data_IF_323606702192
#
_entry.id   IF_323606702192
#
_cell.length_a   1.000
_cell.length_b   1.000
_cell.length_c   1.000
_cell.angle_alpha   90.00
_cell.angle_beta   90.00
_cell.angle_gamma   90.00
#
_symmetry.space_group_name_H-M   'P 1'
#
loop_
_entity.id
_entity.type
_entity.pdbx_description
1 polymer ?
#
# COMPACT_ATOMS: atom_id res chain seq x y z
N UNK A 1 -29.15 4.75 -4.60
CA UNK A 1 -28.54 6.24 -3.98
C UNK A 1 -28.99 7.30 -5.76
N UNK A 2 -30.47 7.50 -5.55
CA UNK A 2 -30.58 8.57 -6.38
C UNK A 2 -30.18 10.01 -6.08
N UNK A 3 -29.35 10.06 -6.75
CA UNK A 3 -28.12 11.59 -6.15
C UNK A 3 -29.32 12.40 -7.51
N UNK A 4 -30.46 13.19 -6.82
CA UNK A 4 -30.59 14.21 -7.52
C UNK A 4 -29.77 15.19 -7.66
N UNK A 5 -28.56 16.01 -7.91
CA UNK A 5 -27.33 16.23 -7.89
C UNK A 5 -28.11 18.06 -8.49
N UNK A 6 -28.36 18.95 -7.21
CA UNK A 6 -28.37 20.46 -7.60
C UNK A 6 -27.06 21.28 -7.90
N UNK A 7 -27.24 22.05 -9.59
CA UNK A 7 -25.61 21.87 -9.86
C UNK A 7 -25.22 22.88 -9.58
N UNK A 8 -23.86 22.39 -9.61
CA UNK A 8 -22.58 22.66 -10.26
C UNK A 8 -21.57 22.33 -11.23
N UNK A 9 -20.85 23.36 -11.94
CA UNK A 9 -20.23 22.70 -13.21
C UNK A 9 -19.37 21.71 -13.52
N UNK A 10 -19.54 21.33 -14.85
CA UNK A 10 -18.08 20.27 -15.61
C UNK A 10 -17.82 18.89 -14.91
N UNK A 11 -18.97 18.15 -15.22
CA UNK A 11 -18.25 16.25 -15.21
C UNK A 11 -19.51 15.82 -16.64
N UNK A 12 -18.76 14.83 -17.24
CA UNK A 12 -19.20 14.21 -18.62
C UNK A 12 -20.47 13.74 -18.50
N UNK A 13 -21.24 13.23 -19.92
CA UNK A 13 -22.32 13.45 -20.93
C UNK A 13 -22.90 11.48 -20.19
N UNK A 14 -22.75 11.04 -19.25
CA UNK A 14 -22.98 9.35 -19.03
C UNK A 14 -24.46 9.51 -17.75
N UNK A 15 -25.47 9.98 -18.89
CA UNK A 15 -26.90 9.58 -18.07
C UNK A 15 -26.82 10.17 -16.36
N UNK A 16 -27.80 11.36 -16.79
CA UNK A 16 -28.13 12.14 -15.86
C UNK A 16 -29.59 10.97 -15.06
N UNK A 17 -29.38 10.85 -13.67
CA UNK A 17 -30.16 10.39 -13.01
C UNK A 17 -31.39 10.88 -13.14
N UNK A 18 -31.09 12.19 -13.18
CA UNK A 18 -32.85 12.93 -13.18
C UNK A 18 -33.41 12.89 -14.49
N UNK A 19 -32.19 12.58 -15.83
CA UNK A 19 -33.07 11.87 -17.05
C UNK A 19 -33.93 10.90 -17.32
N UNK A 20 -33.11 9.62 -16.19
CA UNK A 20 -33.97 8.70 -16.14
C UNK A 20 -35.13 8.28 -15.15
N UNK A 21 -34.85 9.53 -14.34
CA UNK A 21 -36.33 9.52 -13.56
C UNK A 21 -37.45 10.27 -14.39
N UNK A 22 -37.41 11.10 -15.13
CA UNK A 22 -38.06 12.09 -16.21
C UNK A 22 -38.59 10.94 -17.23
N UNK A 23 -37.74 10.10 -17.82
CA UNK A 23 -38.35 9.51 -18.74
C UNK A 23 -39.23 8.00 -18.25
N UNK A 24 -39.02 7.83 -16.58
CA UNK A 24 -39.90 6.87 -15.78
C UNK A 24 -41.51 7.18 -15.50
N UNK A 25 -41.31 8.85 -15.66
CA UNK A 25 -42.79 8.94 -15.34
C UNK A 25 -43.71 9.53 -16.78
N UNK A 26 -42.84 9.70 -17.91
CA UNK A 26 -43.27 9.53 -19.26
C UNK A 26 -43.85 8.44 -19.40
N UNK A 27 -43.13 6.40 -18.98
CA UNK A 27 -44.07 5.44 -19.30
C UNK A 27 -45.07 4.96 -18.62
N UNK A 28 -45.52 5.88 -16.83
CA UNK A 28 -46.70 5.49 -16.50
C UNK A 28 -47.97 6.05 -16.29
N UNK A 29 -47.85 6.78 -17.35
CA UNK A 29 -49.48 8.09 -17.13
C UNK A 29 -49.50 8.69 -18.73
N UNK A 30 -50.97 8.91 -19.31
CA UNK A 30 -51.27 9.64 -19.99
C UNK A 30 -51.17 11.23 -19.67
N UNK A 31 -51.19 10.98 -18.39
CA UNK A 31 -50.76 12.90 -17.69
C UNK A 31 -49.19 13.00 -18.40
N UNK A 32 -48.22 12.26 -17.80
CA UNK A 32 -47.19 11.80 -18.07
C UNK A 32 -46.21 12.30 -19.23
N UNK A 33 -46.58 12.06 -20.34
CA UNK A 33 -46.68 12.19 -21.66
C UNK A 33 -46.96 13.39 -22.16
N UNK A 34 -47.85 13.95 -21.72
CA UNK A 34 -48.59 15.39 -22.20
C UNK A 34 -48.23 16.88 -21.50
N UNK A 35 -47.72 16.47 -20.44
CA UNK A 35 -47.20 17.48 -19.19
C UNK A 35 -45.63 17.58 -18.97
N UNK A 36 -44.79 16.48 -18.73
CA UNK A 36 -43.76 16.55 -18.61
C UNK A 36 -42.29 16.72 -19.44
N UNK A 37 -42.58 16.84 -20.54
CA UNK A 37 -41.23 16.97 -21.68
C UNK A 37 -41.68 17.80 -23.02
N UNK A 38 -43.03 17.75 -22.92
CA UNK A 38 -43.32 18.87 -24.53
C UNK A 38 -43.64 20.21 -24.21
N UNK A 39 -44.40 19.96 -22.85
CA UNK A 39 -44.61 21.78 -22.13
C UNK A 39 -43.37 22.21 -21.31
N UNK A 40 -42.48 21.98 -20.79
CA UNK A 40 -41.66 21.79 -20.09
C UNK A 40 -40.70 22.97 -20.59
N UNK A 41 -41.09 24.18 -20.18
CA UNK A 41 -39.75 24.97 -20.54
C UNK A 41 -38.49 24.07 -20.10
N UNK A 42 -37.27 24.38 -20.98
CA UNK A 42 -35.60 23.49 -21.04
C UNK A 42 -35.37 23.95 -19.95
N UNK A 43 -35.43 24.95 -19.34
CA UNK A 43 -35.07 25.03 -18.28
C UNK A 43 -35.79 25.24 -16.66
N UNK A 44 -36.76 24.39 -17.00
CA UNK A 44 -37.36 23.85 -15.75
C UNK A 44 -36.86 23.38 -14.58
N UNK A 45 -36.31 23.84 -13.59
CA UNK A 45 -35.76 23.53 -12.12
C UNK A 45 -36.85 23.29 -10.56
N UNK A 46 -36.58 21.99 -10.48
CA UNK A 46 -37.47 21.57 -9.16
C UNK A 46 -36.66 22.52 -8.02
N UNK A 47 -36.89 23.48 -7.95
CA UNK A 47 -36.53 24.41 -6.93
C UNK A 47 -36.43 24.10 -5.40
N UNK A 48 -37.86 23.79 -4.99
CA UNK A 48 -38.15 24.02 -3.80
C UNK A 48 -37.58 22.54 -2.67
N UNK A 49 -36.77 23.38 -1.94
CA UNK A 49 -36.06 22.18 -1.07
C UNK A 49 -37.04 21.02 -0.64
N UNK A 50 -38.33 21.20 -0.14
CA UNK A 50 -38.98 20.88 1.10
C UNK A 50 -39.39 19.37 0.19
N UNK A 51 -39.85 19.56 -1.52
CA UNK A 51 -39.88 18.42 -2.57
C UNK A 51 -38.89 18.06 -2.97
N UNK A 52 -38.10 18.26 -2.94
CA UNK A 52 -36.55 17.43 -3.41
C UNK A 52 -36.22 16.53 -2.14
N UNK A 53 -36.63 17.08 -0.82
CA UNK A 53 -36.26 16.03 0.25
C UNK A 53 -37.47 15.11 0.44
N UNK A 54 -38.82 15.26 0.33
CA UNK A 54 -39.68 14.37 -0.13
C UNK A 54 -39.66 13.28 -1.06
N UNK A 55 -38.82 13.48 -2.04
CA UNK A 55 -38.63 12.58 -3.02
C UNK A 55 -37.80 11.97 -2.72
N UNK A 56 -36.26 12.57 -2.13
CA UNK A 56 -35.46 11.84 -2.35
C UNK A 56 -35.43 11.18 -0.68
N UNK A 57 -36.06 11.29 0.15
CA UNK A 57 -37.00 10.27 1.71
C UNK A 57 -37.69 9.21 1.11
N UNK A 58 -38.73 9.11 -0.16
CA UNK A 58 -39.26 8.26 -0.45
C UNK A 58 -38.28 7.72 -1.32
N UNK A 59 -37.77 7.99 -2.30
CA UNK A 59 -36.68 7.54 -3.02
C UNK A 59 -35.99 6.25 -2.18
N UNK A 60 -35.48 6.98 -1.09
CA UNK A 60 -34.54 6.24 -0.11
C UNK A 60 -35.21 5.02 0.35
N UNK A 61 -36.15 5.28 1.05
CA UNK A 61 -36.81 4.52 2.14
C UNK A 61 -37.05 3.12 0.79
N UNK A 62 -37.93 3.06 0.07
CA UNK A 62 -38.16 2.40 -1.43
C UNK A 62 -37.20 1.69 -1.61
N UNK A 63 -36.16 2.43 -1.76
CA UNK A 63 -34.70 1.75 -2.21
C UNK A 63 -33.86 0.80 -0.93
N UNK A 64 -34.49 1.17 0.39
CA UNK A 64 -33.74 0.30 1.19
C UNK A 64 -34.68 -0.74 1.35
N UNK A 65 -36.00 -0.39 1.42
CA UNK A 65 -37.13 -1.89 1.67
C UNK A 65 -36.84 -2.75 0.58
N UNK A 66 -36.77 -2.61 -0.53
CA UNK A 66 -35.88 -3.34 -1.64
C UNK A 66 -34.80 -4.58 -1.43
N UNK A 67 -34.01 -3.61 -1.14
CA UNK A 67 -32.44 -3.97 -0.09
C UNK A 67 -32.48 -5.15 0.96
N UNK A 68 -33.36 -4.82 1.55
CA UNK A 68 -33.60 -5.40 3.05
C UNK A 68 -34.05 -6.13 3.21
N UNK A 69 -35.33 -6.60 1.87
CA UNK A 69 -36.54 -7.68 1.70
C UNK A 69 -35.67 -8.67 1.20
N UNK A 70 -34.57 -8.03 0.26
CA UNK A 70 -33.39 -9.25 -0.39
C UNK A 70 -32.77 -9.49 0.61
N UNK A 71 -31.80 -9.22 2.00
CA UNK A 71 -31.16 -9.55 2.99
C UNK A 71 -31.50 -10.44 4.01
N UNK A 72 -33.51 -10.31 3.59
CA UNK A 72 -33.93 -10.99 5.08
C UNK A 72 -34.27 -12.29 4.38
N UNK A 73 -34.82 -12.76 2.98
CA UNK A 73 -34.59 -13.74 2.48
C UNK A 73 -33.40 -14.39 2.50
N UNK A 74 -32.49 -13.86 1.71
CA UNK A 74 -31.23 -15.06 2.23
C UNK A 74 -30.81 -14.96 3.53
N UNK A 75 -31.71 -14.67 4.71
CA UNK A 75 -31.49 -14.88 5.80
C UNK A 75 -29.86 -14.86 6.48
N UNK A 76 -29.01 -14.44 6.47
CA UNK A 76 -27.58 -14.38 6.87
C UNK A 76 -27.00 -13.00 6.10
N UNK A 77 -26.00 -12.26 7.03
CA UNK A 77 -25.33 -10.77 6.09
C UNK A 77 -24.37 -10.73 7.23
N UNK A 78 -23.53 -10.28 6.32
CA UNK A 78 -22.03 -9.12 7.55
C UNK A 78 -22.60 -7.58 6.97
N UNK A 79 -21.60 -6.95 8.05
CA UNK A 79 -22.25 -5.57 8.26
C UNK A 79 -20.13 -5.48 7.66
N UNK A 80 -20.02 -4.40 7.10
CA UNK A 80 -18.87 -3.83 6.27
C UNK A 80 -19.06 -1.98 6.38
N UNK A 81 -17.96 -2.02 7.54
CA UNK A 81 -17.59 -0.40 7.53
C UNK A 81 -17.05 0.27 6.70
N UNK A 82 -17.23 1.18 6.02
CA UNK A 82 -16.09 1.71 4.75
C UNK A 82 -16.48 3.39 4.77
N UNK A 83 -14.94 3.49 5.03
CA UNK A 83 -14.24 5.29 5.27
C UNK A 83 -15.09 5.57 6.59
N UNK A 84 -15.56 6.67 6.65
CA UNK A 84 -15.73 7.67 8.27
C UNK A 84 -17.27 6.65 8.67
N UNK A 85 -17.91 6.72 7.95
CA UNK A 85 -19.57 6.84 8.42
C UNK A 85 -20.45 5.96 7.83
N UNK A 86 -19.56 5.42 6.73
CA UNK A 86 -21.10 4.48 5.43
C UNK A 86 -21.29 2.94 6.29
N UNK A 87 -22.23 2.38 6.49
CA UNK A 87 -22.49 1.32 6.71
C UNK A 87 -22.75 0.50 5.26
N UNK A 88 -22.46 -0.97 4.92
CA UNK A 88 -22.56 -2.16 3.75
C UNK A 88 -23.14 -3.08 4.84
N UNK A 89 -24.13 -3.97 3.92
CA UNK A 89 -24.62 -4.91 4.06
C UNK A 89 -23.85 -6.13 3.05
N UNK A 90 -23.06 -7.12 3.54
CA UNK A 90 -22.59 -7.72 2.29
C UNK A 90 -23.46 -9.19 2.81
N UNK A 91 -24.02 -9.65 1.59
CA UNK A 91 -24.77 -11.16 1.64
C UNK A 91 -24.75 -11.97 0.34
N UNK A 92 -25.45 -13.22 0.44
CA UNK A 92 -24.80 -14.17 -1.15
C UNK A 92 -26.28 -13.89 -0.98
N UNK A 93 -27.14 -14.00 -2.53
CA UNK A 93 -28.00 -13.83 -2.84
C UNK A 93 -28.63 -15.57 -3.57
N UNK A 94 -29.62 -15.67 -3.62
CA UNK A 94 -29.85 -17.41 -3.63
C UNK A 94 -29.36 -18.13 -4.95
N UNK A 95 -28.69 -17.17 -6.09
CA UNK A 95 -27.96 -17.68 -7.26
C UNK A 95 -26.55 -17.65 -6.74
N UNK A 96 -26.11 -17.83 -5.63
CA UNK A 96 -24.64 -17.70 -4.99
C UNK A 96 -23.69 -16.43 -5.08
N UNK A 97 -23.77 -15.14 -5.68
CA UNK A 97 -23.46 -14.41 -5.52
C UNK A 97 -23.40 -13.39 -4.73
N UNK A 98 -22.10 -13.25 -4.21
CA UNK A 98 -21.83 -11.97 -3.20
C UNK A 98 -22.28 -10.78 -3.60
N UNK A 99 -23.29 -10.32 -2.64
CA UNK A 99 -23.55 -8.85 -3.34
C UNK A 99 -23.64 -7.72 -1.85
N UNK A 100 -23.16 -6.65 -2.01
CA UNK A 100 -22.49 -5.53 -1.02
C UNK A 100 -24.01 -4.15 -1.72
N UNK A 101 -24.73 -4.09 -0.57
CA UNK A 101 -25.20 -2.84 -0.53
C UNK A 101 -24.78 -1.56 0.26
N UNK A 102 -24.88 -0.58 0.00
CA UNK A 102 -24.78 0.72 1.15
C UNK A 102 -26.67 0.68 1.38
N UNK A 103 -26.70 1.12 2.56
CA UNK A 103 -27.55 1.27 3.51
C UNK A 103 -27.74 2.12 4.34
N UNK A 104 -27.09 2.68 4.85
CA UNK A 104 -26.73 3.95 5.17
C UNK A 104 -25.66 5.04 5.70
N UNK A 105 -25.05 6.06 6.05
CA UNK A 105 -24.53 6.83 7.33
C UNK A 105 -24.99 7.28 8.27
N UNK A 106 -23.98 6.67 9.77
CA UNK A 106 -24.07 7.10 10.48
C UNK A 106 -23.66 8.49 11.28
N UNK A 107 -24.39 9.42 10.96
CA UNK A 107 -24.10 10.79 11.05
C UNK A 107 -24.14 11.05 12.91
N UNK A 108 -22.72 11.14 12.96
CA UNK A 108 -22.58 11.84 14.44
C UNK A 108 -22.11 10.45 15.41
N UNK A 109 -21.31 10.26 15.59
CA UNK A 109 -21.24 9.26 16.65
C UNK A 109 -19.60 7.73 16.45
N UNK A 110 -18.79 8.28 16.13
CA UNK A 110 -17.52 7.26 16.03
C UNK A 110 -16.49 7.78 17.16
N UNK A 111 -16.95 8.85 17.64
CA UNK A 111 -16.49 8.98 19.39
C UNK A 111 -16.58 7.83 19.95
N UNK A 112 -17.57 7.20 20.23
CA UNK A 112 -18.42 6.55 20.95
C UNK A 112 -18.71 5.24 20.38
N UNK A 113 -17.96 3.59 20.73
CA UNK A 113 -18.43 2.39 20.15
C UNK A 113 -20.03 2.48 20.91
N UNK A 114 -20.10 2.68 21.94
CA UNK A 114 -21.66 2.46 22.64
C UNK A 114 -22.42 3.01 21.48
N UNK A 115 -22.54 4.57 20.86
CA UNK A 115 -23.53 5.39 20.61
C UNK A 115 -23.83 4.43 19.02
N UNK A 116 -22.31 3.92 18.57
CA UNK A 116 -22.16 3.27 17.22
C UNK A 116 -23.23 1.62 16.93
N UNK A 117 -23.49 1.06 17.85
CA UNK A 117 -23.71 -0.07 18.61
C UNK A 117 -25.41 0.45 18.39
N UNK A 118 -25.87 1.44 19.17
CA UNK A 118 -27.09 1.94 19.20
C UNK A 118 -27.90 1.93 18.00
N UNK A 119 -27.05 2.73 17.17
CA UNK A 119 -27.46 3.45 16.09
C UNK A 119 -27.63 2.32 15.24
N UNK A 120 -26.66 0.77 15.21
CA UNK A 120 -26.86 0.03 14.53
C UNK A 120 -27.71 -1.22 15.01
N UNK A 121 -28.66 -0.88 16.08
CA UNK A 121 -29.55 -1.91 16.72
C UNK A 121 -30.51 -1.12 16.13
N UNK A 122 -30.52 0.40 15.96
CA UNK A 122 -32.04 0.58 15.72
C UNK A 122 -32.09 0.35 14.21
N UNK A 123 -31.33 1.16 13.69
CA UNK A 123 -31.05 0.75 12.60
C UNK A 123 -31.80 -0.80 11.55
N UNK A 124 -31.20 -1.76 12.72
CA UNK A 124 -31.78 -3.39 12.60
C UNK A 124 -33.17 -3.19 12.82
N UNK A 125 -33.31 -2.95 14.26
CA UNK A 125 -34.95 -2.81 14.91
C UNK A 125 -36.19 -2.14 13.56
N UNK A 126 -35.45 -1.36 12.88
CA UNK A 126 -36.71 -0.64 12.35
C UNK A 126 -37.31 -0.90 11.26
N UNK A 127 -35.94 -2.29 10.53
CA UNK A 127 -36.13 -2.66 9.24
C UNK A 127 -36.02 -3.71 9.35
N UNK A 128 -36.59 -4.67 10.54
CA UNK A 128 -36.73 -6.14 10.84
C UNK A 128 -35.35 -6.92 10.88
N UNK A 129 -34.38 -6.50 10.92
CA UNK A 129 -33.10 -7.71 10.32
C UNK A 129 -32.78 -7.98 12.23
N UNK A 130 -31.98 -8.72 12.04
CA UNK A 130 -31.88 -9.08 13.67
C UNK A 130 -30.35 -9.43 13.51
N UNK A 131 -29.50 -8.71 14.51
CA UNK A 131 -28.03 -9.41 14.61
C UNK A 131 -28.10 -10.57 15.34
N UNK A 132 -29.00 -11.66 15.44
CA UNK A 132 -28.59 -12.82 15.58
C UNK A 132 -28.19 -13.91 13.97
N UNK A 133 -28.38 -13.05 12.80
CA UNK A 133 -28.69 -13.11 11.67
C UNK A 133 -26.92 -13.02 10.84
N UNK A 134 -26.34 -11.80 11.58
CA UNK A 134 -25.26 -11.31 11.49
C UNK A 134 -23.86 -12.39 11.40
N UNK A 135 -23.23 -12.67 9.95
CA UNK A 135 -22.09 -13.91 10.13
C UNK A 135 -20.49 -12.84 10.29
N UNK A 136 -20.78 -11.87 10.32
CA UNK A 136 -19.51 -11.35 10.13
C UNK A 136 -19.47 -10.01 10.34
N UNK A 137 -18.56 -9.10 10.40
CA UNK A 137 -18.22 -8.11 10.77
C UNK A 137 -17.08 -7.13 10.18
N UNK A 138 -16.29 -6.77 9.46
CA UNK A 138 -15.50 -5.93 8.87
C UNK A 138 -14.87 -4.14 9.06
N UNK A 139 -14.62 -3.77 9.88
CA UNK A 139 -14.26 -2.18 9.64
C UNK A 139 -12.44 -1.79 10.08
N UNK A 140 -12.68 -0.57 9.43
CA UNK A 140 -11.47 -0.48 10.33
C UNK A 140 -11.09 -0.17 11.79
N UNK A 141 -9.94 -0.47 12.57
CA UNK A 141 -9.60 -0.48 13.95
C UNK A 141 -9.19 1.23 14.52
N UNK A 142 -10.03 1.90 13.68
CA UNK A 142 -9.30 3.07 14.10
C UNK A 142 -9.74 2.71 16.01
N UNK A 143 -9.45 4.07 16.97
CA UNK A 143 -8.82 4.00 18.01
C UNK A 143 -9.92 3.35 19.46
N UNK A 144 -11.15 4.03 19.02
CA UNK A 144 -12.09 3.57 19.47
C UNK A 144 -13.23 2.24 19.05
N UNK A 145 -12.74 1.77 18.27
CA UNK A 145 -12.89 -0.05 18.12
C UNK A 145 -11.66 -0.59 18.79
N UNK A 146 -10.65 -0.47 19.14
CA UNK A 146 -9.52 -0.84 19.57
C UNK A 146 -9.91 -1.30 21.35
N UNK A 147 -10.60 -0.49 22.16
CA UNK A 147 -10.46 -0.27 23.62
C UNK A 147 -11.07 -1.96 23.92
N UNK A 148 -9.92 -2.90 25.18
CA UNK A 148 -10.60 -4.08 25.13
C UNK A 148 -11.54 -4.00 26.20
N UNK A 149 -12.49 -3.14 26.43
CA UNK A 149 -13.94 -3.45 26.89
C UNK A 149 -15.14 -2.73 26.43
N UNK A 150 -15.26 -2.07 25.62
CA UNK A 150 -16.39 -0.74 24.80
C UNK A 150 -16.14 -0.96 23.48
N UNK A 151 -15.28 -2.00 23.17
CA UNK A 151 -14.86 -1.67 21.09
C UNK A 151 -16.41 -2.17 20.69
N UNK A 152 -16.41 -1.44 19.34
CA UNK A 152 -18.16 -1.70 18.73
C UNK A 152 -17.77 -3.46 18.50
N UNK A 153 -16.72 -4.29 18.12
CA UNK A 153 -16.08 -5.50 17.91
C UNK A 153 -17.03 -6.19 19.08
N UNK A 154 -16.37 -5.85 20.73
CA UNK A 154 -16.85 -6.68 21.45
C UNK A 154 -18.35 -6.64 21.65
N UNK A 155 -19.11 -5.56 21.43
CA UNK A 155 -20.54 -4.93 21.81
C UNK A 155 -21.45 -6.08 20.82
N UNK A 156 -20.94 -6.04 19.52
CA UNK A 156 -21.35 -7.08 18.40
C UNK A 156 -21.15 -8.62 18.82
N UNK A 157 -19.83 -8.82 19.35
CA UNK A 157 -19.71 -10.53 19.50
C UNK A 157 -20.15 -10.67 21.09
N UNK A 158 -20.72 -9.59 21.87
CA UNK A 158 -21.59 -9.82 23.11
C UNK A 158 -23.01 -10.51 22.70
N UNK A 159 -23.33 -9.80 21.72
CA UNK A 159 -24.55 -9.82 21.35
C UNK A 159 -24.92 -11.31 20.30
N UNK A 160 -24.15 -11.15 19.46
CA UNK A 160 -23.82 -12.73 19.08
C UNK A 160 -22.49 -13.26 18.67
N UNK A 161 -22.78 -13.62 19.13
CA UNK A 161 -20.83 -14.27 19.78
C UNK A 161 -20.76 -15.33 17.96
N UNK A 162 -21.62 -15.40 17.09
CA UNK A 162 -21.39 -16.21 15.80
C UNK A 162 -20.79 -15.16 14.57
N UNK A 163 -20.74 -13.72 15.03
CA UNK A 163 -20.45 -12.62 13.97
C UNK A 163 -18.78 -12.55 14.33
N UNK A 164 -18.76 -13.50 13.36
CA UNK A 164 -16.49 -13.30 13.53
C UNK A 164 -16.33 -11.85 12.79
N UNK A 165 -15.30 -11.00 13.65
CA UNK A 165 -14.49 -10.17 13.16
C UNK A 165 -13.51 -10.32 12.51
N UNK A 166 -13.47 -9.58 11.30
CA UNK A 166 -12.67 -9.78 10.01
C UNK A 166 -12.06 -7.90 10.55
N UNK A 167 -10.42 -7.89 10.43
CA UNK A 167 -9.88 -6.18 10.31
C UNK A 167 -9.58 -6.36 9.25
N UNK A 168 -9.68 -4.76 8.50
CA UNK A 168 -9.67 -4.09 7.23
C UNK A 168 -8.42 -4.69 6.91
N UNK A 169 -7.91 -4.75 5.83
CA UNK A 169 -6.96 -5.82 5.31
C UNK A 169 -6.03 -4.43 5.01
N UNK A 170 -6.46 -3.91 3.47
CA UNK A 170 -6.48 -2.13 3.13
C UNK A 170 -5.71 -1.43 4.60
N UNK A 171 -6.41 -1.51 5.69
CA UNK A 171 -5.92 -0.49 6.83
C UNK A 171 -4.73 -1.36 7.52
N UNK A 172 -4.79 -2.51 7.62
CA UNK A 172 -3.66 -3.37 7.93
C UNK A 172 -2.22 -3.29 7.43
N UNK A 173 -2.45 -3.82 6.11
CA UNK A 173 -1.39 -3.11 5.09
C UNK A 173 -0.96 -1.63 5.59
N UNK A 174 -1.80 -0.83 4.73
CA UNK A 174 -1.14 0.56 5.15
C UNK A 174 -0.57 1.15 6.29
N UNK A 175 -1.18 0.58 7.77
CA UNK A 175 0.22 0.20 9.00
C UNK A 175 0.91 -0.50 8.91
N UNK A 176 1.36 -1.00 8.57
CA UNK A 176 2.73 -2.53 8.19
C UNK A 176 3.44 -1.70 7.31
N UNK A 177 2.92 -0.44 6.20
CA UNK A 177 3.61 0.06 5.33
C UNK A 177 4.16 1.65 6.43
N UNK A 178 3.43 1.86 7.01
CA UNK A 178 3.85 3.15 7.88
C UNK A 178 4.92 3.11 8.94
N UNK A 179 4.61 2.01 9.47
CA UNK A 179 5.53 1.21 10.59
C UNK A 179 6.77 0.87 9.70
N UNK A 180 6.69 0.08 8.70
CA UNK A 180 7.85 -0.08 7.93
C UNK A 180 8.79 1.11 7.74
N UNK A 181 8.29 1.94 7.60
CA UNK A 181 8.72 3.74 6.62
C UNK A 181 9.43 4.12 8.21
N UNK A 182 8.96 4.25 9.65
CA UNK A 182 9.08 4.70 10.58
C UNK A 182 10.13 3.77 10.79
N UNK A 183 10.43 2.59 10.99
CA UNK A 183 11.57 1.48 11.49
C UNK A 183 13.03 1.69 10.65
N UNK A 184 13.00 2.71 9.19
CA UNK A 184 13.55 2.99 8.48
C UNK A 184 14.21 4.52 8.66
N UNK A 185 15.71 4.45 9.33
CA UNK A 185 15.70 6.18 9.59
C UNK A 185 15.53 6.93 8.17
N UNK A 186 16.06 6.26 7.19
CA UNK A 186 16.45 6.91 5.88
C UNK A 186 15.29 7.50 5.11
N UNK A 187 14.86 6.41 5.05
CA UNK A 187 13.21 6.75 4.57
C UNK A 187 11.92 7.75 5.45
N UNK A 188 12.51 7.42 6.85
CA UNK A 188 11.53 8.44 7.69
C UNK A 188 12.38 9.83 7.77
N UNK A 189 13.17 10.00 7.66
CA UNK A 189 14.28 11.31 7.47
C UNK A 189 13.07 12.35 6.18
N UNK A 190 13.44 11.19 5.16
CA UNK A 190 13.06 11.87 3.61
C UNK A 190 11.61 11.92 3.90
N UNK A 191 10.62 11.47 4.10
CA UNK A 191 9.13 11.27 4.92
C UNK A 191 9.27 12.63 5.71
N UNK A 192 10.02 13.29 6.59
CA UNK A 192 10.26 14.09 7.63
C UNK A 192 10.42 15.45 6.46
N UNK A 193 11.54 15.03 5.58
CA UNK A 193 11.71 17.10 4.86
C UNK A 193 10.28 17.16 3.76
N UNK A 194 9.59 16.27 3.26
CA UNK A 194 8.43 16.51 2.22
C UNK A 194 7.29 16.98 3.21
N UNK A 195 7.55 16.59 4.26
CA UNK A 195 6.57 17.05 5.29
C UNK A 195 6.64 18.43 5.43
N UNK A 196 8.02 18.86 6.27
CA UNK A 196 8.36 19.93 6.48
C UNK A 196 8.37 21.15 4.90
N UNK A 197 8.47 20.25 3.73
CA UNK A 197 8.32 21.32 2.15
C UNK A 197 6.60 21.63 2.23
N UNK A 198 5.67 20.69 2.37
CA UNK A 198 4.31 20.90 2.46
C UNK A 198 3.85 22.31 3.71
N UNK A 199 4.72 22.02 4.91
CA UNK A 199 4.33 22.99 6.38
C UNK A 199 4.73 24.19 5.55
N UNK A 200 5.89 24.58 5.08
CA UNK A 200 6.47 25.69 4.63
C UNK A 200 5.38 26.26 3.08
N UNK A 201 4.89 25.29 2.40
CA UNK A 201 4.09 25.53 1.70
C UNK A 201 2.64 26.01 1.75
N UNK A 202 2.09 25.15 2.94
CA UNK A 202 0.71 25.41 3.27
C UNK A 202 0.78 26.61 4.71
N UNK A 203 1.41 27.14 5.30
CA UNK A 203 1.76 27.84 5.64
C UNK A 203 1.10 29.67 5.18
N UNK A 204 -0.15 30.24 5.98
CA UNK A 204 0.14 31.68 5.77
C UNK A 204 0.58 32.08 5.74
N UNK A 205 0.52 32.82 4.37
CA UNK A 205 1.66 34.12 3.87
C UNK A 205 1.12 35.40 5.13
N UNK A 206 1.59 36.38 5.59
CA UNK A 206 0.95 37.49 5.45
C UNK A 206 1.23 38.96 4.00
N UNK A 207 0.75 38.44 3.27
CA UNK A 207 -0.11 38.98 1.98
C UNK A 207 0.19 40.45 2.01
N UNK A 208 1.36 41.08 1.33
CA UNK A 208 0.98 42.73 1.05
C UNK A 208 1.09 43.05 -0.37
N UNK A 209 0.39 41.58 -1.21
CA UNK A 209 -0.29 42.04 -2.34
C UNK A 209 0.52 41.97 -3.75
N UNK A 210 1.88 41.18 -3.39
CA UNK A 210 2.73 41.40 -4.85
C UNK A 210 2.63 40.44 -5.90
N UNK A 211 2.53 40.42 -7.19
CA UNK A 211 2.88 39.63 -8.49
C UNK A 211 3.34 38.29 -7.94
N UNK A 212 4.45 38.11 -6.72
CA UNK A 212 4.67 37.12 -6.23
C UNK A 212 3.95 36.26 -5.44
N UNK A 213 2.85 36.99 -4.42
CA UNK A 213 1.91 36.26 -3.97
C UNK A 213 0.99 35.68 -4.66
N UNK A 214 0.31 36.20 -6.30
CA UNK A 214 -0.22 36.00 -6.45
C UNK A 214 0.05 34.82 -7.52
N UNK A 215 1.27 34.51 -7.87
CA UNK A 215 2.00 33.03 -8.29
C UNK A 215 2.19 32.29 -6.88
N UNK A 216 2.51 32.73 -5.85
CA UNK A 216 2.40 31.92 -4.65
C UNK A 216 0.84 31.22 -4.31
N UNK A 217 -0.12 31.94 -4.55
CA UNK A 217 -1.39 31.47 -4.46
C UNK A 217 -2.21 30.58 -5.43
N UNK A 218 -1.64 30.93 -7.09
CA UNK A 218 -1.66 30.09 -7.97
C UNK A 218 -0.99 28.71 -7.78
N UNK A 219 -0.01 28.77 -7.15
CA UNK A 219 0.48 27.07 -7.14
C UNK A 219 0.02 26.69 -5.80
N UNK A 220 0.01 27.46 -4.43
CA UNK A 220 -0.73 26.71 -3.33
C UNK A 220 -2.02 26.08 -3.88
N UNK A 221 -2.82 26.63 -4.90
CA UNK A 221 -4.30 26.34 -5.21
C UNK A 221 -4.32 24.55 -5.78
N UNK A 222 -3.22 24.96 -7.15
CA UNK A 222 -2.91 23.58 -7.42
C UNK A 222 -2.88 22.60 -6.65
N UNK A 223 -1.54 22.57 -5.92
CA UNK A 223 -1.07 21.93 -4.53
C UNK A 223 -2.33 21.46 -3.72
N UNK A 224 -2.94 22.34 -3.42
CA UNK A 224 -4.34 22.61 -2.44
C UNK A 224 -4.98 21.42 -3.42
N UNK A 225 -5.59 21.53 -4.56
CA UNK A 225 -6.84 21.11 -4.98
C UNK A 225 -6.71 19.86 -5.78
N UNK A 226 -5.14 19.42 -5.97
CA UNK A 226 -4.40 17.94 -6.46
C UNK A 226 -4.98 17.14 -4.84
N UNK A 227 -3.88 17.30 -3.86
CA UNK A 227 -4.26 16.93 -2.60
C UNK A 227 -6.09 16.74 -2.12
N UNK A 228 -6.73 17.91 -2.39
CA UNK A 228 -8.11 17.58 -2.11
C UNK A 228 -9.10 16.79 -2.85
N UNK A 229 -8.60 16.72 -4.15
CA UNK A 229 -9.60 15.65 -4.60
C UNK A 229 -10.06 14.54 -4.42
N UNK A 230 -9.78 14.11 -3.36
CA UNK A 230 -9.94 12.60 -2.92
C UNK A 230 -10.95 12.57 -1.48
N UNK A 231 -10.64 14.32 -0.91
CA UNK A 231 -11.52 14.19 0.35
C UNK A 231 -12.60 15.68 0.78
N UNK A 232 -13.27 15.95 -0.48
CA UNK A 232 -14.13 17.15 -0.69
C UNK A 232 -15.31 17.19 0.68
N UNK A 233 -15.30 16.50 1.65
CA UNK A 233 -16.34 16.11 2.71
C UNK A 233 -15.94 16.03 4.10
N UNK A 234 -14.05 16.84 4.19
CA UNK A 234 -13.33 17.43 5.72
C UNK A 234 -13.11 18.69 5.22
N UNK A 235 -13.70 19.39 5.28
CA UNK A 235 -13.49 20.75 6.08
C UNK A 235 -12.65 20.49 7.26
N UNK A 236 -12.12 20.20 7.64
CA UNK A 236 -10.83 20.55 9.10
C UNK A 236 -10.01 20.06 8.83
N UNK A 237 -9.64 20.72 8.65
CA UNK A 237 -7.17 21.23 8.96
C UNK A 237 -6.70 20.29 8.62
N UNK A 238 -5.61 20.83 7.51
CA UNK A 238 -5.03 19.98 6.87
C UNK A 238 -4.15 19.02 8.41
N UNK A 239 -4.44 17.49 8.06
CA UNK A 239 -3.64 16.46 8.62
C UNK A 239 -2.63 16.54 8.25
N UNK A 240 -1.36 15.90 9.40
CA UNK A 240 -0.17 15.57 8.38
C UNK A 240 -0.04 14.51 7.76
N UNK A 241 1.11 14.15 6.85
CA UNK A 241 1.58 13.09 6.05
C UNK A 241 1.79 11.91 7.35
N UNK A 242 1.44 12.49 8.87
CA UNK A 242 1.65 11.04 9.83
C UNK A 242 0.43 10.46 9.49
N UNK A 243 -0.67 10.83 9.45
CA UNK A 243 -2.31 10.44 9.65
C UNK A 243 -3.05 9.51 8.17
N UNK A 244 -2.87 9.89 7.10
CA UNK A 244 -3.56 8.73 6.40
C UNK A 244 -3.14 8.79 4.86
N UNK A 245 -2.30 7.20 5.04
CA UNK A 245 -1.50 7.01 3.94
C UNK A 245 -1.56 6.08 2.60
N UNK A 246 -2.75 6.09 2.66
CA UNK A 246 -3.63 6.15 1.07
C UNK A 246 -3.27 7.28 -0.08
N UNK A 247 -3.10 8.03 0.34
CA UNK A 247 -3.10 9.40 -0.07
C UNK A 247 -1.61 9.66 -0.66
N UNK A 248 -0.71 8.71 0.17
CA UNK A 248 0.85 8.90 -0.35
C UNK A 248 1.42 8.50 -1.12
N UNK A 249 1.24 7.62 -2.21
CA UNK A 249 1.51 7.39 -3.53
C UNK A 249 1.44 8.25 -4.44
N UNK A 250 0.03 8.82 -4.75
CA UNK A 250 -0.29 10.03 -5.33
C UNK A 250 0.04 11.08 -4.55
N UNK A 251 0.33 11.46 -3.49
CA UNK A 251 0.77 12.87 -3.10
C UNK A 251 2.31 13.08 -3.79
N UNK A 252 3.18 11.78 -3.57
CA UNK A 252 4.53 11.48 -3.60
C UNK A 252 4.48 11.89 -5.24
N UNK A 253 3.50 11.42 -6.27
CA UNK A 253 3.50 11.35 -7.51
C UNK A 253 3.31 12.84 -7.58
N UNK A 254 2.45 13.46 -7.45
CA UNK A 254 2.24 14.59 -7.51
C UNK A 254 3.12 15.63 -6.90
N UNK A 255 3.90 15.45 -5.37
CA UNK A 255 5.31 16.28 -5.69
C UNK A 255 6.29 16.27 -6.33
N UNK A 256 6.33 14.65 -7.11
CA UNK A 256 7.91 14.70 -8.19
C UNK A 256 7.20 14.95 -9.43
N UNK A 257 6.15 15.45 -9.83
CA UNK A 257 5.75 15.53 -10.72
C UNK A 257 5.72 17.66 -10.45
N UNK A 258 5.25 17.92 -9.78
CA UNK A 258 5.45 19.69 -9.28
C UNK A 258 7.11 19.79 -8.37
N UNK A 259 8.34 18.74 -8.68
CA UNK A 259 9.50 18.84 -8.08
C UNK A 259 9.99 20.36 -8.10
N UNK A 260 10.16 20.58 -9.81
CA UNK A 260 10.89 21.51 -10.15
C UNK A 260 10.03 23.36 -9.76
N UNK A 261 8.37 22.79 -9.44
CA UNK A 261 7.50 24.14 -9.51
C UNK A 261 8.19 24.61 -7.48
N UNK A 262 8.28 23.39 -7.03
CA UNK A 262 8.81 23.56 -5.23
C UNK A 262 9.58 24.13 -5.06
N UNK A 263 10.68 23.76 -5.62
CA UNK A 263 11.95 24.34 -5.56
C UNK A 263 11.76 25.91 -6.14
N UNK A 264 11.26 26.14 -7.09
CA UNK A 264 11.14 27.47 -7.85
C UNK A 264 10.24 28.29 -6.70
N UNK A 265 9.74 27.95 -5.83
CA UNK A 265 9.02 29.09 -4.51
C UNK A 265 9.78 28.73 -3.48
N UNK A 266 10.64 27.91 -3.06
CA UNK A 266 11.62 27.49 -1.97
C UNK A 266 12.70 28.50 -2.31
N UNK A 267 12.90 28.89 -2.94
CA UNK A 267 13.91 29.89 -3.48
C UNK A 267 13.48 31.55 -3.24
N UNK A 268 12.33 31.42 -3.58
CA UNK A 268 11.30 32.77 -3.86
C UNK A 268 11.05 32.90 -2.06
N UNK A 269 11.14 32.08 -1.72
CA UNK A 269 10.63 32.67 -0.22
C UNK A 269 12.33 32.76 0.66
N UNK A 270 12.76 32.08 0.03
CA UNK A 270 14.05 32.06 0.62
C UNK A 270 14.88 34.01 0.23
N UNK A 271 14.41 34.01 -0.82
CA UNK A 271 15.13 35.55 -1.47
C UNK A 271 14.49 36.53 -0.63
N UNK A 272 12.99 36.73 -0.62
CA UNK A 272 12.38 37.75 -0.17
C UNK A 272 12.22 37.91 1.29
N UNK A 273 12.87 36.91 2.54
CA UNK A 273 13.45 37.67 3.60
C UNK A 273 12.35 37.63 4.25
N UNK A 274 11.06 37.75 4.03
CA UNK A 274 9.85 38.50 4.81
C UNK A 274 8.80 37.32 5.18
N UNK A 275 9.15 36.06 5.19
CA UNK A 275 8.56 34.93 5.52
C UNK A 275 9.10 34.17 7.05
N UNK A 276 9.72 35.07 7.62
CA UNK A 276 10.42 34.94 8.82
C UNK A 276 10.84 33.78 9.38
N UNK A 277 10.28 32.48 10.40
CA UNK A 277 10.79 30.97 10.03
C UNK A 277 10.36 30.30 9.13
N UNK A 278 9.63 30.51 7.91
CA UNK A 278 9.76 30.00 7.02
C UNK A 278 11.15 30.23 5.86
N UNK A 279 11.31 31.25 5.70
CA UNK A 279 12.21 31.33 5.19
C UNK A 279 14.04 30.86 5.28
N UNK A 280 14.04 30.95 6.96
CA UNK A 280 15.02 29.55 7.79
C UNK A 280 14.21 28.49 7.17
N UNK A 281 13.63 27.94 7.40
CA UNK A 281 13.13 26.24 7.02
C UNK A 281 13.68 25.81 5.14
N UNK A 282 12.64 27.21 4.42
CA UNK A 282 12.97 26.87 2.69
C UNK A 282 14.83 26.95 1.99
N UNK A 283 15.18 27.58 3.23
CA UNK A 283 17.28 27.85 3.20
C UNK A 283 17.53 26.52 3.35
N UNK A 284 17.29 25.33 4.53
CA UNK A 284 17.90 24.30 4.91
C UNK A 284 17.40 22.96 4.20
N UNK A 285 16.04 23.56 3.35
CA UNK A 285 15.35 22.52 2.62
C UNK A 285 16.17 22.59 1.17
N UNK A 286 16.37 23.62 0.45
CA UNK A 286 17.48 24.06 -0.89
C UNK A 286 18.57 23.53 -0.38
N UNK A 287 19.36 23.74 0.70
CA UNK A 287 20.70 23.31 0.78
C UNK A 287 20.64 21.48 1.31
N UNK A 288 19.47 21.18 1.37
CA UNK A 288 19.55 19.72 1.55
C UNK A 288 18.99 18.86 -0.16
N UNK A 289 18.64 19.79 -0.94
CA UNK A 289 17.94 19.15 -2.20
C UNK A 289 19.18 19.53 -2.94
N UNK A 290 20.17 20.73 -3.13
CA UNK A 290 21.22 20.89 -3.89
C UNK A 290 22.73 19.86 -3.44
N UNK A 291 23.09 19.57 -2.33
CA UNK A 291 23.64 18.60 -1.50
C UNK A 291 23.41 16.94 -1.87
N UNK A 292 21.56 16.98 -2.30
CA UNK A 292 21.58 15.34 -2.67
C UNK A 292 21.84 15.57 -4.22
N UNK A 293 21.62 16.11 -5.19
CA UNK A 293 22.13 16.49 -6.71
C UNK A 293 23.66 16.57 -7.22
N UNK A 294 24.60 17.17 -5.66
CA UNK A 294 25.76 17.31 -5.92
C UNK A 294 26.37 15.10 -5.52
N UNK A 295 26.17 14.74 -5.10
CA UNK A 295 26.12 13.38 -3.97
C UNK A 295 25.74 12.44 -5.43
N UNK A 296 24.86 12.89 -6.26
CA UNK A 296 24.47 11.92 -7.14
C UNK A 296 25.62 11.91 -8.00
N UNK A 297 25.46 13.27 -8.40
CA UNK A 297 26.48 13.01 -9.97
C UNK A 297 28.10 12.60 -9.53
N UNK A 298 28.34 12.62 -7.75
CA UNK A 298 29.85 12.28 -7.48
C UNK A 298 29.19 10.54 -8.00
N UNK A 299 28.77 9.82 -7.07
CA UNK A 299 28.23 8.78 -7.54
C UNK A 299 28.40 7.89 -8.50
N UNK A 300 28.07 8.73 -9.49
CA UNK A 300 28.21 7.72 -11.30
C UNK A 300 29.74 7.66 -11.65
N UNK A 301 30.79 8.67 -11.01
CA UNK A 301 32.15 8.84 -11.51
C UNK A 301 32.98 7.65 -10.69
N UNK A 302 31.92 6.80 -10.28
CA UNK A 302 32.94 5.05 -9.64
C UNK A 302 33.64 4.45 -10.85
N UNK A 303 34.94 4.44 -10.63
CA UNK A 303 35.69 3.23 -11.77
C UNK A 303 35.45 1.71 -11.72
N UNK A 304 34.80 1.18 -12.99
CA UNK A 304 35.13 -0.20 -13.24
C UNK A 304 35.67 -0.80 -11.74
N UNK A 305 35.29 -1.75 -10.74
CA UNK A 305 35.95 -2.75 -10.29
C UNK A 305 34.62 -3.62 -9.43
N UNK A 306 34.45 -4.81 -9.93
CA UNK A 306 33.43 -5.95 -9.50
C UNK A 306 33.25 -5.23 -7.81
N UNK A 307 32.35 -4.78 -7.39
CA UNK A 307 31.31 -4.31 -6.43
C UNK A 307 31.21 -5.87 -5.76
N UNK A 308 31.58 -5.50 -4.41
CA UNK A 308 31.49 -6.14 -3.45
C UNK A 308 30.00 -5.80 -2.59
N UNK A 309 28.86 -6.22 -2.54
CA UNK A 309 27.76 -6.20 -1.76
C UNK A 309 28.08 -7.23 -0.31
N UNK A 310 27.65 -6.26 0.42
CA UNK A 310 28.46 -6.62 2.18
C UNK A 310 26.99 -6.34 2.71
N UNK A 311 26.27 -7.22 3.49
CA UNK A 311 24.75 -7.34 4.70
C UNK A 311 24.67 -8.61 5.01
N UNK A 312 23.36 -8.45 5.80
CA UNK A 312 22.95 -9.57 6.38
C UNK A 312 22.06 -10.71 5.76
N UNK A 313 22.00 -11.84 5.68
CA UNK A 313 21.24 -13.15 5.24
C UNK A 313 20.58 -13.44 6.45
N UNK A 314 19.32 -13.92 6.39
CA UNK A 314 18.33 -15.08 6.81
C UNK A 314 18.26 -15.97 5.85
N UNK A 315 18.59 -17.48 6.78
CA UNK A 315 18.52 -18.54 5.88
C UNK A 315 18.12 -18.98 6.75
N UNK A 316 16.80 -19.93 5.92
CA UNK A 316 16.45 -21.17 6.42
C UNK A 316 16.35 -22.35 5.87
N UNK A 317 17.12 -23.31 6.36
CA UNK A 317 17.82 -24.48 6.21
C UNK A 317 16.58 -25.72 6.07
N UNK A 318 16.16 -26.58 5.37
CA UNK A 318 15.23 -27.32 5.57
C UNK A 318 15.76 -28.69 5.51
N UNK A 319 14.86 -29.81 6.32
CA UNK A 319 15.66 -31.02 6.02
C UNK A 319 15.78 -31.68 5.45
N UNK A 320 15.50 -31.26 4.00
CA UNK A 320 15.51 -31.57 2.49
C UNK A 320 17.02 -31.08 1.98
N UNK A 321 17.21 -30.32 2.75
CA UNK A 321 18.81 -29.51 2.57
C UNK A 321 18.63 -28.87 1.35
N UNK A 322 16.93 -28.22 0.88
CA UNK A 322 17.15 -27.10 0.47
C UNK A 322 17.21 -26.12 1.46
N UNK A 323 17.94 -24.81 0.81
CA UNK A 323 17.94 -23.60 1.50
C UNK A 323 16.61 -22.42 1.08
N UNK A 324 15.94 -21.74 1.59
CA UNK A 324 15.44 -20.31 1.59
C UNK A 324 16.09 -19.48 2.09
N UNK A 325 15.58 -18.05 1.66
CA UNK A 325 16.32 -17.04 2.42
C UNK A 325 16.22 -15.61 2.37
N UNK A 326 16.93 -14.72 2.59
CA UNK A 326 16.96 -12.99 2.08
C UNK A 326 18.12 -12.55 2.75
N UNK A 327 18.66 -11.67 1.61
CA UNK A 327 20.15 -11.56 2.02
C UNK A 327 19.59 -9.95 1.73
N UNK A 328 19.91 -8.84 2.49
CA UNK A 328 19.58 -7.30 3.06
C UNK A 328 21.17 -6.66 2.95
N UNK A 329 21.23 -6.21 1.77
CA UNK A 329 22.81 -5.09 1.58
C UNK A 329 22.84 -4.16 2.74
N UNK A 330 23.80 -3.60 2.79
CA UNK A 330 24.23 -2.50 3.53
C UNK A 330 25.28 -1.60 2.84
N UNK A 331 25.37 -0.55 3.07
CA UNK A 331 23.98 0.59 3.14
C UNK A 331 22.64 -0.05 2.75
N UNK A 332 22.68 0.20 1.15
CA UNK A 332 21.45 0.00 0.42
C UNK A 332 20.02 -0.33 1.16
N UNK A 333 20.00 -1.51 1.61
CA UNK A 333 18.95 -1.55 2.21
C UNK A 333 18.33 -2.62 0.93
N UNK A 334 18.64 -3.06 0.29
CA UNK A 334 18.38 -3.62 -0.94
C UNK A 334 18.18 -5.44 -0.54
N UNK A 335 17.35 -5.77 -0.73
CA UNK A 335 16.33 -7.47 -0.57
C UNK A 335 16.60 -7.93 -1.55
N UNK A 336 18.04 -8.91 -1.60
CA UNK A 336 17.52 -10.41 -2.63
C UNK A 336 17.27 -11.68 -1.90
N UNK A 337 16.47 -12.51 -2.62
CA UNK A 337 16.05 -13.43 -2.29
C UNK A 337 17.02 -14.50 -2.52
N UNK A 338 17.12 -15.51 -1.97
CA UNK A 338 18.24 -16.43 -1.43
C UNK A 338 17.19 -17.76 -1.52
N UNK A 339 17.71 -18.84 -2.61
CA UNK A 339 16.83 -19.85 -3.17
C UNK A 339 17.90 -20.76 -3.54
N UNK A 340 18.20 -22.04 -2.81
CA UNK A 340 18.74 -23.23 -2.96
C UNK A 340 18.45 -24.52 -2.60
N UNK A 341 19.10 -25.18 -3.66
CA UNK A 341 18.56 -26.86 -3.81
C UNK A 341 20.04 -27.64 -3.86
N UNK A 342 19.86 -28.89 -2.99
CA UNK A 342 20.93 -29.70 -2.66
C UNK A 342 20.82 -30.75 -3.67
N UNK A 343 22.75 -30.81 -4.61
CA UNK A 343 22.94 -31.42 -5.43
C UNK A 343 23.85 -32.44 -5.06
N UNK A 344 23.06 -33.68 -5.53
CA UNK A 344 22.98 -34.84 -5.30
C UNK A 344 24.32 -35.80 -5.45
N UNK A 345 25.32 -35.76 -4.92
CA UNK A 345 26.51 -36.11 -4.88
C UNK A 345 26.21 -37.97 -5.11
N UNK A 346 27.33 -38.31 -6.31
CA UNK A 346 27.15 -39.79 -6.24
C UNK A 346 28.65 -40.35 -5.19
N UNK A 347 29.56 -39.68 -4.74
CA UNK A 347 31.20 -39.94 -4.19
C UNK A 347 30.70 -38.89 -2.90
N UNK A 348 31.40 -40.41 -2.09
CA UNK A 348 31.42 -40.00 -0.38
C UNK A 348 32.62 -39.38 -0.81
N UNK A 349 32.79 -38.49 -0.38
CA UNK A 349 34.14 -37.52 0.09
C UNK A 349 34.93 -37.92 1.32
N UNK A 350 36.51 -38.53 0.83
CA UNK A 350 37.43 -38.81 1.90
C UNK A 350 37.84 -37.74 3.16
N UNK A 351 36.50 -36.63 3.38
CA UNK A 351 37.34 -35.55 4.29
C UNK A 351 36.84 -35.76 5.75
N UNK A 352 35.54 -36.68 5.66
CA UNK A 352 35.18 -36.82 7.42
C UNK A 352 34.59 -36.03 7.84
N UNK A 353 34.03 -34.55 7.10
CA UNK A 353 33.35 -33.51 7.51
C UNK A 353 31.80 -33.34 6.52
N UNK A 354 30.32 -33.37 7.18
CA UNK A 354 29.35 -32.73 6.10
C UNK A 354 29.37 -31.97 5.83
N UNK A 355 29.87 -32.01 4.35
CA UNK A 355 29.27 -30.77 3.73
C UNK A 355 28.54 -30.95 2.60
N UNK A 356 28.04 -30.66 1.80
CA UNK A 356 26.64 -30.57 1.17
C UNK A 356 27.24 -29.33 -0.40
N UNK A 357 26.62 -29.75 -1.07
CA UNK A 357 26.98 -28.59 -2.79
C UNK A 357 25.26 -28.72 -3.10
N UNK A 358 25.28 -26.80 -3.12
CA UNK A 358 24.23 -26.16 -2.88
C UNK A 358 24.45 -25.23 -4.39
N UNK A 359 23.16 -25.58 -5.26
CA UNK A 359 22.73 -24.47 -6.40
C UNK A 359 22.08 -23.79 -6.15
N UNK A 360 22.88 -22.52 -5.67
CA UNK A 360 22.37 -20.88 -5.02
C UNK A 360 21.55 -19.85 -6.47
N UNK A 361 20.46 -19.71 -6.13
CA UNK A 361 20.34 -18.67 -6.77
C UNK A 361 20.16 -17.60 -6.03
N UNK A 362 20.48 -15.99 -6.48
CA UNK A 362 20.49 -15.00 -5.71
C UNK A 362 19.19 -14.37 -6.78
N UNK A 363 18.43 -13.62 -6.42
CA UNK A 363 17.08 -13.27 -7.07
C UNK A 363 16.83 -11.58 -6.68
N UNK A 364 17.58 -10.78 -7.40
CA UNK A 364 17.00 -8.98 -7.35
C UNK A 364 15.81 -8.80 -7.88
N UNK A 365 15.12 -9.03 -7.01
CA UNK A 365 13.56 -8.61 -7.06
C UNK A 365 13.49 -7.02 -7.68
N UNK A 366 14.26 -6.25 -7.65
CA UNK A 366 14.47 -4.92 -7.93
C UNK A 366 14.72 -4.56 -9.27
N UNK A 367 16.05 -5.14 -9.99
CA UNK A 367 15.95 -5.52 -11.44
C UNK A 367 15.57 -6.50 -12.30
N UNK A 368 14.35 -7.90 -11.15
CA UNK A 368 14.29 -9.18 -11.93
C UNK A 368 15.15 -10.04 -12.72
N UNK A 369 16.15 -9.74 -12.36
CA UNK A 369 17.43 -10.62 -12.43
C UNK A 369 18.28 -11.91 -11.48
N UNK A 370 17.94 -13.05 -11.59
CA UNK A 370 18.57 -13.99 -11.15
C UNK A 370 19.87 -14.51 -11.60
N UNK A 371 20.70 -14.30 -10.30
CA UNK A 371 21.64 -15.14 -10.77
C UNK A 371 22.40 -16.62 -10.04
N UNK A 372 23.15 -17.54 -10.72
CA UNK A 372 23.16 -18.82 -10.16
C UNK A 372 24.70 -19.20 -10.04
N UNK A 373 25.05 -19.55 -8.52
CA UNK A 373 26.02 -19.96 -8.48
C UNK A 373 25.89 -22.05 -7.66
N UNK A 374 27.19 -22.47 -7.58
CA UNK A 374 27.58 -23.24 -6.88
C UNK A 374 28.09 -22.70 -5.54
N UNK A 375 27.80 -23.40 -4.69
CA UNK A 375 28.53 -22.86 -3.17
C UNK A 375 28.50 -24.40 -2.45
N UNK A 376 29.79 -24.53 -1.87
CA UNK A 376 29.97 -25.68 -0.68
C UNK A 376 29.19 -25.11 0.73
N UNK A 377 28.30 -25.51 1.26
CA UNK A 377 27.93 -25.66 2.29
C UNK A 377 28.62 -26.67 3.91
N UNK A 378 29.18 -25.96 4.65
CA UNK A 378 29.97 -27.02 6.10
C UNK A 378 29.16 -26.90 7.22
N UNK A 379 28.82 -28.21 7.66
CA UNK A 379 28.40 -27.88 8.46
C UNK A 379 26.49 -28.91 8.83
N UNK A 380 26.52 -29.62 9.79
CA UNK A 380 24.83 -29.71 9.58
C UNK A 380 23.84 -29.05 9.78
N UNK A 381 23.78 -27.75 9.94
CA UNK A 381 22.87 -26.56 9.91
C UNK A 381 23.20 -25.73 9.30
N UNK A 382 24.56 -25.54 8.65
CA UNK A 382 24.46 -24.28 7.01
C UNK A 382 25.49 -23.46 8.16
N UNK A 383 25.85 -23.78 8.95
CA UNK A 383 27.04 -22.27 9.94
C UNK A 383 27.36 -21.44 9.14
N UNK A 384 28.29 -22.38 7.57
CA UNK A 384 29.08 -21.77 6.57
C UNK A 384 29.06 -22.25 5.37
N UNK A 385 28.55 -21.12 4.00
CA UNK A 385 29.19 -21.16 3.00
C UNK A 385 30.17 -20.58 2.12
N UNK A 386 30.91 -20.95 0.95
CA UNK A 386 31.58 -20.15 0.26
C UNK A 386 31.37 -20.30 -1.16
N UNK A 387 31.58 -19.55 -2.38
CA UNK A 387 31.85 -20.50 -3.74
C UNK A 387 33.20 -21.45 -3.85
N UNK A 388 32.87 -21.96 -4.77
CA UNK A 388 33.78 -22.64 -4.65
C UNK A 388 35.07 -22.90 -5.55
N UNK A 389 36.01 -21.98 -5.45
CA UNK A 389 37.14 -21.96 -5.89
C UNK A 389 37.97 -22.48 -6.57
N UNK A 390 37.98 -23.89 -5.96
CA UNK A 390 39.19 -24.86 -6.03
C UNK A 390 38.46 -26.45 -5.62
N UNK A 391 37.61 -27.30 -6.46
CA UNK A 391 37.65 -28.30 -6.09
C UNK A 391 38.71 -29.49 -6.76
N UNK A 392 39.43 -29.34 -5.17
CA UNK A 392 40.23 -30.75 -5.56
C UNK A 392 39.72 -31.91 -6.41
N UNK A 393 39.56 -32.28 -7.77
CA UNK A 393 38.87 -33.33 -8.08
C UNK A 393 37.28 -33.48 -8.77
N UNK A 394 37.63 -32.12 -9.06
CA UNK A 394 35.67 -31.69 -9.69
C UNK A 394 35.08 -31.08 -10.62
N UNK A 395 37.01 -30.57 -11.14
CA UNK A 395 36.81 -29.70 -11.64
C UNK A 395 35.99 -29.71 -13.40
N UNK A 396 35.61 -31.08 -13.54
CA UNK A 396 35.09 -31.10 -15.39
C UNK A 396 33.63 -31.49 -14.87
N UNK A 397 32.88 -32.07 -14.00
CA UNK A 397 31.94 -32.45 -13.82
C UNK A 397 30.43 -31.78 -13.30
N UNK A 398 30.78 -30.70 -12.48
CA UNK A 398 29.70 -30.39 -11.29
C UNK A 398 29.80 -28.66 -11.83
N UNK A 399 31.19 -27.95 -11.62
CA UNK A 399 31.04 -26.35 -12.48
C UNK A 399 30.61 -26.27 -13.45
N UNK A 400 31.38 -27.18 -14.74
CA UNK A 400 30.53 -27.03 -16.25
C UNK A 400 29.31 -27.15 -16.70
N UNK A 401 28.62 -28.06 -15.83
CA UNK A 401 27.14 -27.68 -15.93
C UNK A 401 26.35 -26.19 -15.98
N UNK A 402 26.92 -25.39 -14.56
CA UNK A 402 26.09 -24.46 -14.80
C UNK A 402 27.13 -23.23 -14.84
N UNK A 403 28.35 -23.38 -15.62
CA UNK A 403 28.71 -22.76 -16.23
C UNK A 403 28.49 -22.74 -18.22
N UNK A 404 28.11 -23.49 -18.46
CA UNK A 404 27.69 -24.16 -19.69
C UNK A 404 25.98 -23.52 -19.98
N UNK A 405 25.26 -23.41 -18.99
CA UNK A 405 23.31 -22.67 -19.05
C UNK A 405 23.61 -21.56 -18.94
N UNK A 406 24.68 -20.70 -17.68
CA UNK A 406 24.13 -19.07 -17.24
C UNK A 406 25.32 -17.89 -17.78
N UNK A 407 26.20 -18.27 -18.57
CA UNK A 407 27.28 -17.27 -19.02
C UNK A 407 28.20 -16.54 -17.54
N UNK A 408 28.98 -15.81 -18.29
CA UNK A 408 30.30 -15.46 -17.65
C UNK A 408 30.04 -14.61 -16.02
N UNK A 409 28.76 -14.47 -15.53
CA UNK A 409 29.04 -13.71 -14.60
C UNK A 409 28.66 -14.38 -13.23
N UNK A 410 30.06 -14.97 -12.93
CA UNK A 410 30.61 -15.34 -12.43
C UNK A 410 30.96 -14.85 -10.70
N UNK A 411 29.10 -15.02 -9.85
CA UNK A 411 29.34 -14.49 -8.64
C UNK A 411 29.87 -15.19 -7.63
N UNK A 412 30.40 -14.77 -6.83
CA UNK A 412 31.47 -14.90 -5.40
C UNK A 412 30.61 -14.53 -4.24
N UNK A 413 30.33 -15.71 -3.46
CA UNK A 413 29.02 -15.52 -2.17
C UNK A 413 30.34 -16.03 -0.84
N UNK A 414 30.31 -15.62 0.43
CA UNK A 414 30.63 -15.75 1.30
C UNK A 414 29.56 -15.57 2.18
N UNK A 415 29.10 -16.35 2.88
CA UNK A 415 28.61 -16.45 4.48
C UNK A 415 28.82 -17.14 5.76
N UNK A 416 28.75 -16.76 7.03
CA UNK A 416 28.81 -16.80 8.51
C UNK A 416 27.81 -16.66 9.08
N UNK A 417 27.04 -17.68 9.64
CA UNK A 417 26.12 -17.84 10.50
C UNK A 417 26.84 -17.05 11.95
N UNK A 418 26.37 -15.86 12.71
CA UNK A 418 26.79 -15.50 13.54
C UNK A 418 25.23 -15.88 15.23
N UNK A 419 24.25 -16.25 14.38
CA UNK A 419 22.50 -16.50 15.06
C UNK A 419 22.31 -17.71 14.35
N UNK A 420 22.21 -18.71 15.33
CA UNK A 420 21.19 -20.01 14.98
C UNK A 420 20.05 -19.86 15.86
N UNK A 421 19.08 -20.06 15.10
CA UNK A 421 17.74 -20.55 15.73
C UNK A 421 17.29 -21.83 15.15
N UNK A 422 16.64 -22.74 16.08
CA UNK A 422 15.99 -23.90 16.41
C UNK A 422 14.65 -23.79 16.82
N UNK A 423 13.67 -25.12 16.61
CA UNK A 423 12.26 -25.50 16.83
C UNK A 423 11.72 -24.25 17.21
N UNK A 424 11.08 -23.83 17.72
CA UNK A 424 10.11 -22.75 18.13
C UNK A 424 10.73 -21.13 17.71
N UNK A 425 11.49 -20.79 17.94
CA UNK A 425 12.17 -19.67 18.06
C UNK A 425 12.54 -19.44 16.46
N UNK A 426 13.04 -20.75 15.30
CA UNK A 426 12.94 -20.92 13.76
C UNK A 426 11.76 -20.28 13.32
N UNK A 427 10.76 -21.19 14.17
CA UNK A 427 9.18 -21.08 13.37
C UNK A 427 8.45 -19.77 13.19
N UNK A 428 8.62 -18.76 14.59
CA UNK A 428 8.28 -17.54 14.99
C UNK A 428 8.83 -16.56 13.79
N UNK A 429 10.52 -16.99 13.63
CA UNK A 429 11.34 -16.16 13.03
C UNK A 429 10.47 -16.36 11.08
N UNK A 430 10.47 -17.95 10.75
CA UNK A 430 9.93 -17.86 9.37
C UNK A 430 8.72 -17.65 8.95
N UNK A 431 7.62 -17.91 9.86
CA UNK A 431 6.28 -17.26 9.62
C UNK A 431 6.49 -15.62 9.71
N UNK A 432 7.48 -14.73 10.38
CA UNK A 432 7.14 -13.34 9.85
C UNK A 432 8.09 -13.16 8.78
N UNK A 433 9.47 -13.71 8.45
CA UNK A 433 9.90 -12.93 7.38
C UNK A 433 10.26 -13.99 6.44
N UNK A 434 9.87 -15.45 6.47
CA UNK A 434 9.72 -16.25 5.32
C UNK A 434 8.89 -16.97 5.38
N UNK A 435 7.79 -17.17 4.93
CA UNK A 435 6.49 -17.09 5.50
C UNK A 435 6.26 -18.52 4.33
N UNK A 436 6.81 -18.82 3.09
CA UNK A 436 6.62 -20.13 2.06
C UNK A 436 7.33 -21.43 3.23
N UNK A 437 8.15 -21.36 4.22
CA UNK A 437 9.03 -22.42 4.62
C UNK A 437 8.24 -22.94 5.60
N UNK A 438 6.93 -21.96 6.28
CA UNK A 438 7.00 -22.22 7.43
C UNK A 438 5.96 -24.00 7.71
N UNK A 439 6.23 -24.47 8.62
CA UNK A 439 5.87 -25.68 9.35
C UNK A 439 7.09 -27.02 8.83
N UNK A 440 7.73 -26.66 8.42
CA UNK A 440 8.59 -27.11 7.22
C UNK A 440 9.85 -27.77 8.32
N UNK A 441 9.75 -27.60 9.32
CA UNK A 441 11.17 -27.94 10.78
C UNK A 441 12.33 -27.29 9.85
N UNK A 442 12.29 -26.34 9.76
CA UNK A 442 13.76 -25.84 9.01
C UNK A 442 14.24 -24.98 10.52
N UNK A 443 15.92 -24.96 10.18
CA UNK A 443 16.37 -24.31 11.11
C UNK A 443 16.76 -22.94 10.67
N UNK A 444 16.95 -21.93 11.59
CA UNK A 444 17.29 -20.30 10.73
C UNK A 444 19.17 -19.79 10.87
N UNK A 445 19.64 -19.69 9.98
CA UNK A 445 21.32 -19.07 10.56
C UNK A 445 20.98 -17.42 9.74
N UNK A 446 21.09 -16.76 10.51
CA UNK A 446 21.39 -15.02 10.37
C UNK A 446 22.39 -15.23 10.87
N UNK A 447 23.59 -14.15 9.74
CA UNK A 447 24.94 -13.90 9.78
C UNK A 447 25.49 -12.85 8.63
N UNK A 448 26.04 -12.75 8.77
CA UNK A 448 27.30 -11.31 7.63
C UNK A 448 27.01 -12.60 6.42
N UNK A 449 26.97 -12.26 4.64
CA UNK A 449 27.33 -12.28 3.56
C UNK A 449 27.99 -11.15 3.11
N UNK A 450 28.35 -11.78 2.24
CA UNK A 450 29.17 -10.78 0.97
C UNK A 450 29.38 -11.43 -0.55
N UNK A 451 28.69 -10.85 -1.56
CA UNK A 451 28.27 -11.09 -2.88
C UNK A 451 29.17 -10.29 -3.40
N UNK A 452 29.84 -10.76 -4.64
CA UNK A 452 30.25 -10.11 -5.55
C UNK A 452 30.49 -10.40 -7.04
N UNK A 453 30.31 -9.41 -7.68
CA UNK A 453 30.27 -9.84 -9.39
C UNK A 453 28.88 -10.01 -9.73
N UNK A 454 27.75 -9.33 -8.51
CA UNK A 454 26.43 -8.79 -9.10
C UNK A 454 26.61 -7.60 -10.05
N UNK A 455 26.44 -7.62 -10.92
CA UNK A 455 26.47 -6.85 -12.03
C UNK A 455 25.32 -5.01 -11.66
N UNK A 456 25.91 -4.06 -10.79
CA UNK A 456 25.12 -3.59 -10.20
C UNK A 456 24.66 -1.88 -11.15
N UNK A 457 25.17 -1.71 -11.89
CA UNK A 457 25.01 -0.78 -13.29
C UNK A 457 23.37 -0.51 -13.44
N UNK A 458 23.05 0.12 -13.65
CA UNK A 458 21.69 0.43 -14.43
C UNK A 458 21.90 0.51 -15.93
N UNK A 459 21.60 -1.25 -16.59
CA UNK A 459 21.28 -1.01 -17.99
C UNK A 459 20.32 0.14 -18.61
N UNK A 460 21.12 1.21 -19.01
CA UNK A 460 20.31 2.30 -19.73
C UNK A 460 20.18 1.56 -20.98
N UNK A 461 18.81 1.20 -21.27
CA UNK A 461 18.49 0.38 -22.71
C UNK A 461 18.39 1.29 -23.75
N UNK A 462 19.12 2.31 -24.31
CA UNK A 462 19.00 2.65 -25.60
C UNK A 462 19.14 1.52 -26.59
N UNK A 463 18.20 0.75 -26.88
CA UNK A 463 17.59 -0.20 -27.56
C UNK A 463 16.93 0.92 -29.01
N UNK A 464 18.11 1.59 -29.45
CA UNK A 464 17.96 2.06 -31.08
C UNK A 464 17.59 1.16 -32.13
N UNK A 465 16.41 0.36 -31.96
CA UNK A 465 16.38 -0.17 -33.41
C UNK A 465 16.31 0.89 -34.71
N UNK A 466 17.38 1.12 -35.41
CA UNK A 466 17.12 1.65 -36.50
C UNK A 466 17.47 0.64 -37.51
N UNK A 467 16.71 -0.30 -37.62
CA UNK A 467 16.72 -0.97 -38.89
C UNK A 467 16.27 0.10 -40.57
N UNK A 468 17.60 0.17 -40.39
CA UNK A 468 17.42 0.73 -42.34
C UNK A 468 16.50 -0.34 -43.38
N UNK A 469 16.00 0.47 -43.99
CA UNK A 469 15.38 0.12 -45.67
C UNK A 469 14.76 1.16 -45.70
#
# INVERSE_FOLDING_TARGET
MIVLRQGYKDFDSSLDNFGALLNLLEDEDEVGRVSVLSNAPKDSKIIIPSIQKEIIDVCVNETLRKIIEEVVKCGIFAIIGRGANCIFLRYVNPKGHVIERFVGVVHDGFGSSILLMREISSFFGNHGLSISKLRAQGYNGESNMREEFHSLKNLILNENSRAYFEHCCVHQHQLALVNFAKCNYTLWGFFRKVTKVFDVLSAPCNSQGTLKDKQLAKLRESIESMITRQDQKRKTLLKRPEDVQFSHYNALLSFLNLFKSVVDVLEIIEQDGSYGDQTTAASILLDDIYNFEEKRMEGDNVSAGLEVIEGIASIALLPSGSISGHFVSVPNSVCYGLQGTELPCERECSRGEDFRLIKLSVIDYYRKKDSVTVIECRGHDAARFHTVEHVHGWENDVVGMVEQTHGKDKISISFECETLKAENAAEEHIKKFIPNVSDLNAVVNIGRMTISGLNTKQDNGISGDISGD
#
